data_IF_314634060381
#
_entry.id   IF_314634060381
#
_cell.length_a   1.000
_cell.length_b   1.000
_cell.length_c   1.000
_cell.angle_alpha   90.00
_cell.angle_beta   90.00
_cell.angle_gamma   90.00
#
_symmetry.space_group_name_H-M   'P 1'
#
loop_
_entity.id
_entity.type
_entity.pdbx_description
1 polymer ?
#
# COMPACT_ATOMS: atom_id res chain seq x y z
N UNK A 1 10.36 26.33 14.52
CA UNK A 1 10.17 25.00 14.24
C UNK A 1 10.71 24.37 15.82
N UNK A 2 8.84 23.12 15.97
CA UNK A 2 9.43 22.16 17.07
C UNK A 2 10.64 20.98 16.86
N UNK A 3 11.24 20.85 17.77
CA UNK A 3 12.48 19.41 17.41
C UNK A 3 11.81 18.35 18.21
N UNK A 4 12.07 17.31 17.60
CA UNK A 4 11.70 16.10 18.07
C UNK A 4 13.06 15.00 18.17
N UNK A 5 13.22 14.17 19.70
CA UNK A 5 13.61 13.45 19.49
C UNK A 5 13.87 11.74 18.34
N UNK A 6 14.71 10.85 18.13
CA UNK A 6 14.25 9.86 17.17
C UNK A 6 13.32 8.70 17.72
N UNK A 7 12.92 9.28 19.44
CA UNK A 7 11.74 8.15 20.00
C UNK A 7 10.50 8.91 19.35
N UNK A 8 10.56 10.24 19.73
CA UNK A 8 9.39 11.11 19.48
C UNK A 8 8.56 10.98 17.93
N UNK A 9 9.68 10.99 17.28
CA UNK A 9 9.26 11.16 15.62
C UNK A 9 9.04 9.54 15.00
N UNK A 10 9.63 8.63 15.77
CA UNK A 10 9.15 7.01 15.40
C UNK A 10 7.41 6.85 16.09
N UNK A 11 7.70 7.23 17.35
CA UNK A 11 6.25 7.10 17.59
C UNK A 11 5.02 8.09 16.78
N UNK A 12 5.31 9.26 16.38
CA UNK A 12 4.56 9.92 15.92
C UNK A 12 4.26 8.88 14.32
N UNK A 13 5.29 8.53 13.36
CA UNK A 13 5.19 8.20 12.10
C UNK A 13 5.01 6.82 12.26
N UNK A 14 4.59 6.06 13.42
CA UNK A 14 4.28 4.60 13.67
C UNK A 14 5.24 3.63 13.42
N UNK A 15 6.74 3.83 13.28
CA UNK A 15 7.57 3.47 13.22
C UNK A 15 8.50 2.40 14.25
N UNK A 16 9.08 1.44 14.06
CA UNK A 16 9.92 1.16 15.11
C UNK A 16 11.23 2.49 15.41
N UNK A 17 11.36 2.35 16.14
CA UNK A 17 13.15 3.42 16.15
C UNK A 17 14.29 2.85 16.07
N UNK A 18 14.40 1.35 15.59
CA UNK A 18 15.37 0.76 15.17
C UNK A 18 15.07 1.36 12.86
N UNK A 19 13.88 0.96 12.66
CA UNK A 19 13.36 1.41 11.42
C UNK A 19 14.16 2.86 11.30
N UNK A 20 13.56 3.87 12.26
CA UNK A 20 13.92 4.97 11.81
C UNK A 20 15.47 5.39 11.59
N UNK A 21 16.10 4.32 12.69
CA UNK A 21 18.06 4.60 12.68
C UNK A 21 18.47 4.00 11.02
N UNK A 22 17.90 2.89 10.79
CA UNK A 22 17.75 2.30 9.70
C UNK A 22 17.85 3.20 8.79
N UNK A 23 16.95 4.17 8.34
CA UNK A 23 16.77 5.08 7.41
C UNK A 23 18.02 5.89 7.64
N UNK A 24 17.98 6.40 8.65
CA UNK A 24 19.03 7.09 9.27
C UNK A 24 20.90 7.06 8.51
N UNK A 25 21.39 5.56 8.87
CA UNK A 25 22.06 5.22 8.23
C UNK A 25 22.23 5.04 6.87
N UNK A 26 20.65 4.34 5.96
CA UNK A 26 21.00 4.29 4.70
C UNK A 26 21.12 5.95 3.94
N UNK A 27 21.41 6.83 4.93
CA UNK A 27 21.46 8.56 4.52
C UNK A 27 19.96 8.67 4.02
N UNK A 28 19.30 8.57 4.19
CA UNK A 28 17.86 9.21 4.19
C UNK A 28 17.48 10.77 4.60
N UNK A 29 18.61 10.98 5.91
CA UNK A 29 18.27 12.31 6.58
C UNK A 29 19.80 13.03 6.57
N UNK A 30 20.06 13.48 5.28
CA UNK A 30 21.84 13.47 5.26
C UNK A 30 22.04 15.48 5.93
N UNK A 31 21.00 16.01 6.36
CA UNK A 31 21.26 17.34 6.32
C UNK A 31 20.84 17.41 8.09
N UNK A 32 20.23 16.04 8.91
CA UNK A 32 19.70 16.68 10.13
C UNK A 32 20.51 16.79 10.91
N UNK A 33 20.22 17.91 11.87
CA UNK A 33 21.07 18.83 12.68
C UNK A 33 21.47 18.10 13.62
N UNK A 34 21.92 18.52 15.00
CA UNK A 34 22.43 17.79 16.17
C UNK A 34 22.04 18.50 17.16
N UNK A 35 21.74 17.93 18.66
CA UNK A 35 21.78 18.86 19.59
C UNK A 35 23.26 19.29 20.48
N UNK A 36 23.10 20.00 21.14
CA UNK A 36 24.17 20.23 22.14
C UNK A 36 25.17 18.87 22.67
N UNK A 37 24.33 18.06 23.00
CA UNK A 37 24.72 16.83 23.67
C UNK A 37 24.59 15.98 21.92
N UNK A 38 25.21 16.28 20.95
CA UNK A 38 25.53 15.22 20.02
C UNK A 38 24.38 14.35 19.08
N UNK A 39 22.92 14.16 19.79
CA UNK A 39 22.10 13.90 19.42
C UNK A 39 21.02 13.87 17.69
N UNK A 40 20.84 13.53 17.06
CA UNK A 40 20.27 13.85 15.69
C UNK A 40 18.97 14.34 16.20
N UNK A 41 18.53 15.62 15.65
CA UNK A 41 17.32 16.32 15.94
C UNK A 41 16.27 16.19 14.64
N UNK A 42 15.04 16.21 15.10
CA UNK A 42 14.46 15.78 13.20
C UNK A 42 13.21 16.86 14.14
N UNK A 43 12.25 17.27 12.81
CA UNK A 43 12.15 18.73 12.53
C UNK A 43 10.44 17.81 12.05
N UNK A 44 9.45 18.75 11.74
CA UNK A 44 8.17 18.88 11.16
C UNK A 44 8.89 18.51 9.66
N UNK A 45 9.27 18.60 9.04
CA UNK A 45 9.77 18.62 7.98
C UNK A 45 10.78 17.07 7.72
N UNK A 46 11.34 17.00 8.57
CA UNK A 46 11.62 14.96 8.12
C UNK A 46 10.32 14.29 8.94
N UNK A 47 9.59 14.58 9.91
CA UNK A 47 8.37 14.17 9.51
C UNK A 47 7.06 13.86 8.31
N UNK A 48 7.53 15.00 7.55
CA UNK A 48 6.53 15.12 6.04
C UNK A 48 7.37 14.30 5.37
N UNK A 49 8.79 13.78 5.57
CA UNK A 49 9.51 13.55 4.64
C UNK A 49 9.37 11.74 4.95
N UNK A 50 9.24 11.28 6.01
CA UNK A 50 8.67 10.09 6.38
C UNK A 50 7.58 9.47 5.69
N UNK A 51 6.87 10.46 5.69
CA UNK A 51 5.43 10.04 5.46
C UNK A 51 5.22 9.55 3.62
N UNK A 52 6.39 10.62 2.94
CA UNK A 52 6.44 10.38 1.72
C UNK A 52 7.31 8.97 1.63
N UNK A 53 8.57 8.98 2.24
CA UNK A 53 9.12 7.66 2.24
C UNK A 53 8.38 6.41 2.81
N UNK A 54 7.15 6.20 3.78
CA UNK A 54 6.53 5.29 3.64
C UNK A 54 5.89 4.92 2.78
N UNK A 55 5.41 5.72 2.21
CA UNK A 55 4.42 6.02 0.46
C UNK A 55 4.60 5.09 -0.46
N UNK A 56 5.95 5.82 -0.42
CA UNK A 56 7.21 5.36 -1.98
C UNK A 56 7.70 3.68 -1.81
N UNK A 57 7.67 3.02 0.05
CA UNK A 57 8.39 2.23 0.43
C UNK A 57 6.63 0.83 -0.07
N UNK A 58 5.70 1.44 0.51
CA UNK A 58 4.35 0.72 0.30
C UNK A 58 3.79 0.40 -1.63
N UNK A 59 4.22 1.84 -2.23
CA UNK A 59 4.26 1.22 -3.41
C UNK A 59 5.44 0.48 -4.14
N UNK A 60 6.11 0.06 -3.40
CA UNK A 60 6.92 -1.23 -3.87
C UNK A 60 8.43 -1.18 -4.20
N UNK A 61 8.56 0.60 -3.87
CA UNK A 61 10.15 0.88 -3.81
C UNK A 61 10.89 0.20 -2.64
N UNK A 62 12.00 -0.23 -3.12
CA UNK A 62 13.32 -0.10 -2.38
C UNK A 62 14.10 1.00 -1.70
N UNK A 63 14.55 0.94 -0.60
CA UNK A 63 15.28 2.33 0.25
C UNK A 63 16.04 3.10 -0.22
N UNK A 64 16.90 2.02 -1.97
CA UNK A 64 17.83 2.65 -2.58
C UNK A 64 17.02 3.49 -3.56
N UNK A 65 15.93 3.13 -4.16
CA UNK A 65 15.26 3.95 -5.23
C UNK A 65 14.49 5.42 -4.14
N UNK A 66 14.05 5.32 -3.09
CA UNK A 66 13.80 6.12 -2.44
C UNK A 66 15.32 7.21 -1.57
N UNK A 67 16.14 6.80 -1.84
CA UNK A 67 17.17 7.76 -1.54
C UNK A 67 18.02 8.36 -2.67
N UNK A 68 17.34 7.87 -4.15
CA UNK A 68 17.58 8.11 -5.40
C UNK A 68 16.60 9.53 -5.41
N UNK A 69 15.62 9.24 -5.11
CA UNK A 69 14.65 10.36 -4.84
C UNK A 69 14.75 11.46 -4.08
N UNK A 70 14.99 10.93 -2.78
CA UNK A 70 15.38 12.06 -2.20
C UNK A 70 16.16 13.12 -2.66
N UNK A 71 17.73 12.33 -2.98
CA UNK A 71 18.77 13.23 -3.90
C UNK A 71 18.36 13.88 -4.80
N UNK A 72 17.24 13.50 -5.76
CA UNK A 72 16.49 14.57 -6.52
C UNK A 72 15.85 15.58 -5.89
N UNK A 73 15.28 15.05 -4.84
CA UNK A 73 14.73 16.78 -4.19
C UNK A 73 15.82 17.80 -3.78
N UNK A 74 17.00 17.30 -3.15
CA UNK A 74 18.15 18.33 -3.15
C UNK A 74 18.66 19.08 -4.56
N UNK A 75 18.35 18.26 -5.26
CA UNK A 75 18.83 19.37 -7.05
C UNK A 75 17.44 19.71 -7.35
N UNK A 76 16.82 20.66 -6.51
CA UNK A 76 15.87 21.54 -6.60
C UNK A 76 14.69 21.36 -7.83
N UNK A 77 14.88 22.47 -8.26
CA UNK A 77 13.67 22.93 -9.29
C UNK A 77 13.79 21.84 -10.89
N UNK A 78 15.71 21.58 -10.88
CA UNK A 78 16.43 20.30 -12.29
C UNK A 78 15.84 19.12 -12.22
N UNK A 79 15.26 18.39 -11.45
CA UNK A 79 14.62 17.63 -10.81
C UNK A 79 13.04 17.32 -11.26
N UNK A 80 12.50 18.11 -11.39
CA UNK A 80 10.77 18.29 -11.16
C UNK A 80 10.41 17.30 -11.79
N UNK A 81 11.17 17.15 -13.62
CA UNK A 81 10.15 15.98 -14.18
C UNK A 81 10.66 14.51 -14.02
N UNK A 82 11.95 13.92 -13.47
CA UNK A 82 12.12 12.86 -12.71
C UNK A 82 11.42 12.80 -11.31
N UNK A 83 11.14 13.50 -10.77
CA UNK A 83 10.00 13.27 -9.27
C UNK A 83 8.85 13.27 -9.84
N UNK A 84 8.02 13.84 -10.98
CA UNK A 84 7.02 13.95 -11.47
C UNK A 84 6.46 12.30 -12.19
N UNK A 85 7.74 11.77 -12.77
CA UNK A 85 8.20 10.78 -13.30
C UNK A 85 7.43 9.61 -12.67
N UNK A 86 8.45 9.65 -11.43
CA UNK A 86 8.08 8.66 -10.58
C UNK A 86 7.16 8.22 -9.87
N UNK A 87 6.43 9.58 -8.91
CA UNK A 87 5.11 9.72 -8.85
C UNK A 87 4.01 9.19 -9.71
N UNK A 88 3.82 9.08 -11.11
CA UNK A 88 3.42 8.66 -12.01
C UNK A 88 3.14 7.47 -12.40
N UNK A 89 4.81 6.76 -12.12
CA UNK A 89 5.17 5.51 -12.39
C UNK A 89 4.26 4.42 -11.31
N UNK A 90 4.30 4.95 -9.82
CA UNK A 90 3.95 4.36 -8.82
C UNK A 90 2.47 4.41 -8.59
N UNK A 91 1.67 5.60 -9.19
CA UNK A 91 0.49 5.84 -9.03
C UNK A 91 -0.14 4.86 -9.91
N UNK A 92 0.34 4.27 -11.48
CA UNK A 92 -0.05 3.16 -12.18
C UNK A 92 -0.01 2.14 -11.43
N UNK A 93 1.40 1.70 -10.75
CA UNK A 93 1.44 0.31 -10.34
C UNK A 93 1.10 -0.18 -9.06
N UNK A 94 0.27 1.22 -7.85
CA UNK A 94 -0.86 0.88 -6.81
C UNK A 94 -2.03 0.79 -7.67
N UNK A 95 -2.47 1.78 -8.49
CA UNK A 95 -3.79 1.25 -9.38
C UNK A 95 -4.26 0.11 -9.66
N UNK A 96 -3.42 -0.22 -10.69
CA UNK A 96 -3.28 -2.08 -10.80
C UNK A 96 -3.37 -2.89 -9.99
N UNK A 97 -2.35 -2.86 -8.74
CA UNK A 97 -2.47 -3.40 -7.53
C UNK A 97 -3.95 -3.22 -7.19
N UNK A 98 -4.51 -2.50 -7.11
CA UNK A 98 -5.75 -2.15 -6.51
C UNK A 98 -7.26 -2.64 -7.29
N UNK A 99 -6.87 -2.93 -8.55
CA UNK A 99 -7.51 -3.29 -8.85
C UNK A 99 -7.40 -5.01 -9.35
N UNK A 100 -6.15 -5.51 -9.29
CA UNK A 100 -6.20 -7.20 -8.62
C UNK A 100 -7.02 -7.20 -7.52
N UNK A 101 -6.33 -6.49 -6.39
CA UNK A 101 -7.09 -6.74 -4.86
C UNK A 101 -8.64 -6.80 -5.03
N UNK A 102 -9.10 -5.99 -5.56
CA UNK A 102 -10.10 -6.22 -5.54
C UNK A 102 -10.91 -6.80 -6.67
N UNK A 103 -10.39 -7.74 -7.40
CA UNK A 103 -11.26 -9.16 -8.38
C UNK A 103 -10.78 -10.26 -7.00
N UNK A 104 -9.67 -10.16 -6.73
CA UNK A 104 -9.55 -11.34 -5.16
C UNK A 104 -10.42 -10.60 -3.95
N UNK A 105 -10.80 -10.15 -4.08
CA UNK A 105 -12.16 -9.54 -2.66
C UNK A 105 -12.92 -10.02 -3.07
N UNK A 106 -13.42 -9.91 -4.71
CA UNK A 106 -15.10 -10.22 -4.79
C UNK A 106 -14.88 -11.66 -5.40
N UNK A 107 -13.77 -12.46 -5.47
CA UNK A 107 -13.62 -14.35 -5.23
C UNK A 107 -14.21 -14.61 -3.96
N UNK A 108 -13.37 -13.67 -3.01
CA UNK A 108 -13.97 -14.29 -2.03
C UNK A 108 -15.02 -14.03 -1.03
N UNK A 109 -15.77 -12.79 -1.49
CA UNK A 109 -17.25 -12.19 -1.61
C UNK A 109 -17.93 -13.57 -1.89
N UNK A 110 -17.63 -13.97 -2.84
CA UNK A 110 -18.59 -14.61 -4.03
C UNK A 110 -18.67 -16.06 -3.35
N UNK A 111 -17.07 -16.65 -3.12
CA UNK A 111 -17.36 -18.28 -2.15
C UNK A 111 -17.67 -18.16 -0.32
N UNK A 112 -17.27 -16.92 0.34
CA UNK A 112 -18.23 -16.74 1.75
C UNK A 112 -19.31 -16.56 1.26
N UNK A 113 -20.31 -16.18 0.32
CA UNK A 113 -21.92 -16.44 0.32
C UNK A 113 -21.92 -17.72 -0.45
N UNK A 114 -21.28 -18.17 -1.46
CA UNK A 114 -21.51 -19.61 -1.61
C UNK A 114 -21.85 -20.71 -0.76
N UNK A 115 -20.80 -20.97 0.39
CA UNK A 115 -20.64 -21.38 1.09
C UNK A 115 -21.51 -21.26 2.53
N UNK A 116 -21.72 -19.97 2.56
CA UNK A 116 -22.89 -19.49 3.85
C UNK A 116 -23.81 -20.41 3.03
N UNK A 117 -24.59 -20.21 2.11
CA UNK A 117 -25.77 -21.25 1.38
C UNK A 117 -25.73 -22.35 1.72
N UNK A 118 -24.26 -22.82 0.91
CA UNK A 118 -24.33 -23.98 0.99
C UNK A 118 -24.71 -24.96 2.42
N UNK A 119 -24.22 -23.94 3.22
CA UNK A 119 -24.25 -24.62 4.76
C UNK A 119 -25.34 -24.81 5.11
N UNK A 120 -26.28 -23.54 4.89
CA UNK A 120 -27.72 -22.98 5.54
C UNK A 120 -28.66 -24.83 4.74
N UNK A 121 -28.01 -24.61 3.57
CA UNK A 121 -29.03 -25.83 2.55
C UNK A 121 -28.54 -27.44 3.24
N UNK A 122 -27.50 -27.73 3.65
CA UNK A 122 -26.88 -28.78 4.05
C UNK A 122 -26.23 -29.30 2.83
N UNK A 123 -25.91 -28.76 1.54
CA UNK A 123 -25.37 -29.10 -0.01
C UNK A 123 -25.34 -27.85 -0.53
N UNK A 124 -24.01 -28.59 -1.74
CA UNK A 124 -23.76 -27.08 -2.58
C UNK A 124 -24.37 -27.46 -3.62
N UNK A 125 -25.41 -28.54 -3.62
CA UNK A 125 -26.31 -28.41 -4.76
C UNK A 125 -27.38 -26.98 -4.77
N UNK A 126 -27.97 -26.40 -3.70
CA UNK A 126 -28.72 -25.28 -3.40
C UNK A 126 -27.53 -24.29 -4.37
N UNK A 127 -26.74 -23.67 -3.62
CA UNK A 127 -25.69 -22.51 -4.32
C UNK A 127 -25.19 -22.86 -5.96
N UNK A 128 -24.96 -24.06 -6.78
CA UNK A 128 -24.44 -23.90 -7.46
C UNK A 128 -25.78 -24.09 -8.49
N UNK A 129 -27.10 -24.15 -8.36
CA UNK A 129 -28.30 -24.11 -9.15
C UNK A 129 -28.96 -23.00 -9.07
N UNK A 130 -28.87 -21.86 -7.81
CA UNK A 130 -29.36 -20.99 -8.52
C UNK A 130 -29.72 -20.05 -9.71
N UNK A 131 -30.49 -19.44 -9.76
CA UNK A 131 -30.37 -18.92 -11.02
C UNK A 131 -30.32 -17.59 -10.49
N UNK A 132 -29.39 -16.77 -11.64
CA UNK A 132 -28.69 -15.07 -11.60
C UNK A 132 -30.11 -14.26 -10.51
N UNK A 133 -30.80 -14.39 -10.73
CA UNK A 133 -31.90 -13.15 -10.13
C UNK A 133 -32.07 -13.89 -8.54
N UNK A 134 -31.30 -14.24 -7.76
CA UNK A 134 -31.34 -15.11 -6.96
C UNK A 134 -30.40 -14.94 -6.11
N UNK A 135 -29.11 -14.45 -6.47
CA UNK A 135 -28.04 -14.41 -6.19
C UNK A 135 -27.86 -12.78 -5.63
N UNK A 136 -27.29 -12.22 -4.34
CA UNK A 136 -27.04 -11.07 -4.36
C UNK A 136 -26.83 -10.11 -5.20
N UNK A 137 -27.36 -9.10 -5.84
CA UNK A 137 -26.85 -8.22 -6.45
C UNK A 137 -25.41 -7.89 -6.36
N UNK A 138 -24.98 -7.11 -5.21
CA UNK A 138 -23.42 -7.12 -5.13
C UNK A 138 -22.62 -8.69 -5.13
N UNK A 139 -22.64 -9.33 -5.51
CA UNK A 139 -22.33 -10.75 -5.37
C UNK A 139 -22.39 -11.00 -7.09
N UNK A 140 -23.47 -10.65 -7.72
CA UNK A 140 -23.92 -11.26 -9.38
C UNK A 140 -22.97 -9.74 -10.04
N UNK A 141 -22.76 -8.41 -9.61
CA UNK A 141 -22.22 -7.59 -10.36
C UNK A 141 -20.91 -7.74 -10.96
N UNK A 142 -20.21 -8.87 -9.91
CA UNK A 142 -18.70 -9.08 -10.33
C UNK A 142 -18.49 -10.41 -10.82
N UNK A 143 -19.67 -11.11 -11.03
CA UNK A 143 -19.76 -12.38 -11.84
C UNK A 143 -19.51 -11.82 -13.82
N UNK A 144 -20.09 -10.60 -13.60
CA UNK A 144 -20.42 -9.68 -15.00
C UNK A 144 -19.05 -9.71 -15.43
N UNK A 145 -18.66 -8.93 -14.67
CA UNK A 145 -17.21 -7.63 -14.79
C UNK A 145 -15.60 -8.87 -15.20
N UNK A 146 -16.18 -10.09 -15.71
CA UNK A 146 -15.11 -11.10 -16.38
C UNK A 146 -13.84 -10.93 -15.43
N UNK A 147 -13.85 -11.35 -14.04
CA UNK A 147 -13.07 -11.27 -13.01
C UNK A 147 -12.93 -12.99 -12.88
N UNK A 148 -13.62 -13.39 -13.14
CA UNK A 148 -13.91 -14.55 -12.70
C UNK A 148 -13.42 -15.33 -14.77
N UNK A 149 -12.29 -15.81 -14.87
CA UNK A 149 -12.23 -16.49 -15.97
C UNK A 149 -13.25 -17.82 -15.86
N UNK A 150 -14.34 -17.62 -16.90
CA UNK A 150 -15.13 -18.91 -16.68
C UNK A 150 -14.91 -20.34 -17.46
N UNK A 151 -13.63 -20.60 -16.58
CA UNK A 151 -13.04 -21.94 -16.89
C UNK A 151 -12.24 -22.85 -15.60
N UNK A 152 -13.31 -22.71 -15.02
CA UNK A 152 -12.06 -23.37 -13.34
C UNK A 152 -13.17 -24.07 -12.60
N UNK A 153 -14.30 -23.21 -12.51
CA UNK A 153 -15.15 -23.98 -11.59
C UNK A 153 -16.10 -24.63 -11.79
N UNK A 154 -15.74 -25.23 -12.15
CA UNK A 154 -16.91 -27.15 -12.38
C UNK A 154 -16.93 -28.20 -11.53
N UNK A 155 -15.09 -27.87 -10.77
CA UNK A 155 -14.73 -29.21 -10.12
C UNK A 155 -14.02 -28.52 -8.09
N UNK A 156 -14.03 -27.02 -8.29
CA UNK A 156 -13.41 -26.84 -7.18
C UNK A 156 -14.41 -25.81 -6.13
#
# INVERSE_FOLDING_TARGET
>A
MQQYSIGEVANIAGIAISTLRYYDREGLFPNLDRSEGGTRKFTDTEIETLGIIECLKTSGLSIKEIKLFLDWCQEGNSSLQKRRNLFYERLEVVTKQMEELQKTLNTLRFKCWYYDTALAAGTEEVPKNLPPEEIPEDILAYQRSGCLNNSGHKHL
#
